data_IF_474378507511
#
_entry.id   IF_474378507511
#
_cell.length_a   1.000
_cell.length_b   1.000
_cell.length_c   1.000
_cell.angle_alpha   90.00
_cell.angle_beta   90.00
_cell.angle_gamma   90.00
#
_symmetry.space_group_name_H-M   'P 1'
#
loop_
_entity.id
_entity.type
_entity.pdbx_description
1 polymer ?
#
# COMPACT_ATOMS: atom_id res chain seq x y z
N UNK A 1 -6.76 -3.36 16.72
CA UNK A 1 -5.80 -2.12 16.25
C UNK A 1 -6.15 -0.98 15.76
N UNK A 2 -6.63 -0.63 14.58
CA UNK A 2 -7.30 1.03 14.37
C UNK A 2 -8.31 1.36 14.82
N UNK A 3 -9.50 -0.18 14.92
CA UNK A 3 -10.84 -0.01 15.75
C UNK A 3 -10.66 0.17 16.94
N UNK A 4 -9.86 -0.26 17.85
CA UNK A 4 -9.17 0.23 19.42
C UNK A 4 -8.46 1.49 19.30
N UNK A 5 -7.94 2.09 18.15
CA UNK A 5 -7.23 3.59 18.10
C UNK A 5 -8.93 4.43 18.00
N UNK A 6 -9.50 4.33 17.20
CA UNK A 6 -10.89 4.64 17.06
C UNK A 6 -11.93 4.94 18.08
N UNK A 7 -11.62 3.79 19.11
CA UNK A 7 -12.81 3.86 20.22
C UNK A 7 -11.73 4.04 21.42
N UNK A 8 -10.92 5.05 21.64
CA UNK A 8 -9.68 5.84 22.37
C UNK A 8 -9.37 7.12 21.87
N UNK A 9 -10.47 7.57 21.90
CA UNK A 9 -10.00 8.97 20.98
C UNK A 9 -9.34 9.79 21.78
N UNK A 10 -9.18 10.08 23.14
CA UNK A 10 -8.59 10.94 23.86
C UNK A 10 -7.43 10.76 23.67
N UNK A 11 -6.36 9.72 23.62
CA UNK A 11 -5.80 9.30 23.19
C UNK A 11 -5.00 9.67 21.45
N UNK A 12 -5.66 10.35 20.55
CA UNK A 12 -5.19 11.04 19.80
C UNK A 12 -3.70 11.27 19.23
N UNK A 13 -3.50 12.16 20.14
CA UNK A 13 -2.86 13.46 20.43
C UNK A 13 -1.29 12.88 20.80
N UNK A 14 -1.44 12.48 21.60
CA UNK A 14 -0.23 11.20 22.56
C UNK A 14 0.09 10.21 21.17
N UNK A 15 -1.21 9.31 20.37
CA UNK A 15 -0.24 8.48 19.64
C UNK A 15 0.26 9.05 18.87
N UNK A 16 -0.42 10.02 18.03
CA UNK A 16 0.49 10.57 16.66
C UNK A 16 1.82 11.15 16.98
N UNK A 17 1.80 11.75 18.42
CA UNK A 17 2.97 12.51 18.26
C UNK A 17 4.58 10.93 18.51
N UNK A 18 4.03 10.16 19.01
CA UNK A 18 4.72 8.64 19.51
C UNK A 18 5.07 7.83 18.45
N UNK A 19 4.11 7.65 17.30
CA UNK A 19 4.06 7.64 15.66
C UNK A 19 5.64 8.22 15.47
N UNK A 20 5.28 9.65 15.32
CA UNK A 20 6.00 10.29 14.42
C UNK A 20 7.43 10.36 15.29
N UNK A 21 7.73 10.97 16.50
CA UNK A 21 8.67 10.44 17.97
C UNK A 21 9.54 8.60 17.14
N UNK A 22 8.63 7.93 16.91
CA UNK A 22 8.84 6.28 16.88
C UNK A 22 9.55 6.51 15.21
N UNK A 23 8.99 7.14 14.28
CA UNK A 23 9.53 7.21 12.69
C UNK A 23 10.65 7.76 12.61
N UNK A 24 11.21 9.56 13.81
CA UNK A 24 12.51 9.73 13.62
C UNK A 24 13.75 9.29 14.29
N UNK A 25 12.81 7.97 15.19
CA UNK A 25 14.10 7.40 16.11
C UNK A 25 14.77 5.78 14.72
N UNK A 26 14.05 5.49 14.23
CA UNK A 26 13.88 4.65 13.25
C UNK A 26 14.24 5.03 12.06
N UNK A 27 14.39 6.64 11.62
CA UNK A 27 15.04 6.74 10.37
C UNK A 27 15.90 6.69 9.81
N UNK A 28 17.19 6.56 10.27
CA UNK A 28 18.76 6.14 10.19
C UNK A 28 18.69 4.37 10.16
N UNK A 29 18.22 4.09 10.57
CA UNK A 29 18.02 2.61 10.68
C UNK A 29 17.35 2.23 9.46
N UNK A 30 16.59 2.30 9.10
CA UNK A 30 15.46 1.92 8.24
C UNK A 30 14.77 2.46 6.72
N UNK A 31 15.39 4.01 7.09
CA UNK A 31 15.56 4.80 5.58
C UNK A 31 13.94 4.98 5.06
N UNK A 32 13.16 5.02 5.62
CA UNK A 32 11.41 4.15 5.39
C UNK A 32 10.68 5.56 5.15
N UNK A 33 11.89 7.16 5.32
CA UNK A 33 10.72 8.44 5.46
C UNK A 33 11.72 9.27 4.67
N UNK A 34 11.13 10.10 3.33
CA UNK A 34 11.22 10.66 2.66
C UNK A 34 11.28 12.47 3.28
N UNK A 35 10.19 12.38 3.68
CA UNK A 35 9.43 13.98 4.48
C UNK A 35 8.87 13.52 5.74
N UNK A 36 9.48 13.76 6.87
CA UNK A 36 8.39 14.38 8.52
C UNK A 36 7.26 14.97 8.40
N UNK A 37 5.95 14.31 8.84
CA UNK A 37 5.48 15.36 8.33
C UNK A 37 4.76 16.07 10.08
N UNK A 38 4.90 16.96 10.87
CA UNK A 38 4.48 16.97 12.44
C UNK A 38 3.00 16.61 12.31
N UNK A 39 2.82 16.22 13.04
CA UNK A 39 1.02 16.01 13.41
C UNK A 39 0.10 16.95 13.77
N UNK A 40 0.59 18.12 14.92
CA UNK A 40 0.28 19.05 15.32
C UNK A 40 -0.72 20.08 15.10
N UNK A 41 -0.39 20.35 13.57
CA UNK A 41 -1.46 21.17 12.76
C UNK A 41 -2.86 19.98 12.05
N UNK A 42 -2.74 19.23 11.79
CA UNK A 42 -3.88 18.05 11.46
C UNK A 42 -4.61 17.70 12.69
N UNK A 43 -4.22 17.49 14.23
CA UNK A 43 -4.60 17.40 15.28
C UNK A 43 -5.01 18.31 16.18
N UNK A 44 -5.28 19.53 15.37
CA UNK A 44 -5.65 20.89 15.48
C UNK A 44 -6.68 20.62 14.66
N UNK A 45 -7.20 20.14 13.93
CA UNK A 45 -8.19 20.26 12.96
C UNK A 45 -8.97 18.96 12.65
N UNK A 46 -8.88 18.05 13.48
CA UNK A 46 -9.14 16.51 13.78
C UNK A 46 -10.39 16.56 13.46
N UNK A 47 -11.36 16.26 12.42
CA UNK A 47 -13.43 16.23 12.23
C UNK A 47 -13.94 15.43 13.53
N UNK A 48 -14.95 16.22 14.01
CA UNK A 48 -15.84 15.03 15.10
C UNK A 48 -15.96 13.82 14.01
N UNK A 49 -15.67 12.33 14.89
CA UNK A 49 -15.26 10.81 14.26
C UNK A 49 -14.95 10.44 13.02
N UNK A 50 -15.21 9.62 13.13
CA UNK A 50 -14.54 9.08 11.14
C UNK A 50 -13.84 7.42 11.62
N UNK A 51 -13.98 6.85 10.76
CA UNK A 51 -13.38 5.65 10.63
C UNK A 51 -11.95 5.43 10.75
N UNK A 52 -11.16 6.41 10.57
CA UNK A 52 -9.85 6.84 11.50
C UNK A 52 -9.13 7.69 11.81
N UNK A 53 -10.49 8.46 13.20
CA UNK A 53 -10.04 9.63 13.91
C UNK A 53 -8.84 8.95 14.87
N UNK A 54 -8.19 10.25 14.74
CA UNK A 54 -6.77 9.94 15.35
C UNK A 54 -5.63 9.20 15.05
N UNK A 55 -5.69 8.52 13.47
CA UNK A 55 -4.64 7.37 13.65
C UNK A 55 -3.74 7.43 12.47
N UNK A 56 -2.40 7.65 13.06
CA UNK A 56 -1.23 8.25 12.36
C UNK A 56 -1.19 7.20 11.05
N UNK A 57 -0.81 7.73 10.22
CA UNK A 57 -0.83 6.77 9.36
C UNK A 57 0.85 7.68 8.31
N UNK A 58 1.28 6.61 7.28
CA UNK A 58 1.67 7.31 6.08
C UNK A 58 1.89 7.25 4.92
N UNK A 59 2.36 7.41 4.20
CA UNK A 59 1.14 7.89 2.36
C UNK A 59 2.67 8.09 1.43
N UNK A 60 2.57 7.22 0.64
CA UNK A 60 3.59 6.99 -0.25
C UNK A 60 3.82 8.12 -0.99
N UNK A 61 5.03 8.67 -1.20
CA UNK A 61 5.66 9.79 -1.64
C UNK A 61 5.39 10.10 -3.28
N UNK A 62 4.93 8.73 -3.89
CA UNK A 62 3.55 10.12 -5.25
C UNK A 62 2.54 10.62 -5.23
N UNK A 63 2.17 10.11 -3.86
CA UNK A 63 0.35 11.06 -3.63
C UNK A 63 0.90 12.47 -3.18
N UNK A 64 0.00 13.43 -3.81
CA UNK A 64 -0.50 14.41 -3.83
C UNK A 64 -1.37 15.19 -2.88
N UNK A 65 -0.01 15.85 -1.52
CA UNK A 65 -0.51 15.90 -0.06
C UNK A 65 -0.53 17.47 -0.44
N UNK A 66 -1.62 18.09 -0.41
CA UNK A 66 -1.39 19.49 -0.38
C UNK A 66 -0.29 20.66 0.64
N UNK A 67 0.39 20.95 0.42
CA UNK A 67 1.60 22.14 1.33
C UNK A 67 2.52 21.45 1.97
N UNK A 68 2.43 19.40 1.24
CA UNK A 68 3.83 18.57 1.74
C UNK A 68 4.25 18.18 0.54
N UNK A 69 5.59 18.48 0.69
CA UNK A 69 6.78 18.15 -0.25
C UNK A 69 6.24 16.51 -0.88
N UNK A 70 6.30 16.83 -1.80
CA UNK A 70 5.96 15.22 -2.52
C UNK A 70 6.71 14.76 -3.82
N UNK A 71 7.92 14.03 -3.51
CA UNK A 71 8.93 14.03 -5.04
C UNK A 71 9.24 12.52 -5.42
N UNK A 72 8.15 12.00 -5.23
CA UNK A 72 8.15 10.46 -6.01
C UNK A 72 9.45 9.83 -5.67
N UNK A 73 10.20 9.94 -5.37
CA UNK A 73 11.40 9.68 -4.45
C UNK A 73 12.44 10.10 -5.29
N UNK A 74 12.40 11.15 -6.38
CA UNK A 74 13.20 11.58 -7.24
C UNK A 74 13.95 13.08 -6.84
N UNK A 75 15.01 13.07 -7.17
CA UNK A 75 15.93 14.58 -7.26
C UNK A 75 14.96 15.48 -8.26
N UNK A 76 14.50 15.02 -9.08
CA UNK A 76 13.87 16.04 -9.81
C UNK A 76 12.52 16.94 -9.43
N UNK A 77 11.67 15.89 -8.66
CA UNK A 77 10.91 16.73 -7.92
C UNK A 77 11.28 17.15 -6.42
N UNK A 78 12.31 16.92 -6.08
CA UNK A 78 12.42 17.00 -4.77
C UNK A 78 12.39 18.62 -3.98
N UNK A 79 11.77 19.26 -4.90
CA UNK A 79 11.17 21.10 -4.19
C UNK A 79 9.69 20.74 -4.67
N UNK A 80 9.03 19.42 -5.17
CA UNK A 80 7.29 20.06 -5.60
C UNK A 80 6.70 19.99 -4.30
N UNK A 81 6.00 21.07 -3.69
CA UNK A 81 4.84 21.30 -3.08
C UNK A 81 3.06 20.75 -4.14
N UNK A 82 2.57 19.64 -4.08
CA UNK A 82 1.31 20.00 -4.54
C UNK A 82 0.36 21.17 -3.72
N UNK A 83 -0.29 22.06 -5.05
CA UNK A 83 -1.48 22.90 -4.66
C UNK A 83 -2.56 22.30 -4.12
N UNK A 84 -3.15 21.06 -4.55
CA UNK A 84 -3.93 20.01 -4.33
C UNK A 84 -3.71 18.77 -3.44
N UNK A 85 -4.62 18.22 -3.17
CA UNK A 85 -5.14 16.62 -2.46
C UNK A 85 -5.23 15.58 -3.86
N UNK A 86 -4.99 14.94 -3.70
CA UNK A 86 -5.17 13.75 -4.15
C UNK A 86 -6.49 13.25 -3.16
N UNK A 87 -7.42 12.78 -4.33
CA UNK A 87 -8.46 12.00 -3.37
C UNK A 87 -8.34 11.31 -2.26
N UNK A 88 -7.62 10.69 -2.34
CA UNK A 88 -7.11 9.24 -1.51
C UNK A 88 -7.06 10.23 -0.07
N UNK A 89 -6.46 11.35 -0.42
CA UNK A 89 -5.82 12.19 0.24
C UNK A 89 -6.97 12.88 1.48
N UNK A 90 -7.63 13.42 0.54
CA UNK A 90 -9.16 14.00 0.96
C UNK A 90 -9.79 13.50 1.94
N UNK A 91 -10.22 11.93 1.00
CA UNK A 91 -10.41 10.84 2.05
C UNK A 91 -10.49 10.28 2.99
N UNK A 92 -9.03 10.19 3.62
CA UNK A 92 -8.20 10.07 4.60
C UNK A 92 -8.11 11.05 6.09
N UNK A 93 -8.23 12.28 5.39
CA UNK A 93 -7.94 13.57 6.41
C UNK A 93 -9.68 13.50 6.63
N UNK A 94 -10.66 13.37 6.04
CA UNK A 94 -12.41 13.66 6.13
C UNK A 94 -12.61 12.00 6.81
N UNK A 95 -12.04 11.30 6.70
CA UNK A 95 -11.69 10.10 8.04
C UNK A 95 -11.63 10.19 9.74
N UNK A 96 -10.41 11.19 9.54
CA UNK A 96 -9.72 11.60 10.73
C UNK A 96 -8.71 10.90 10.50
N UNK A 97 -7.69 10.67 9.71
CA UNK A 97 -6.37 10.09 9.93
C UNK A 97 -5.58 11.30 9.77
N UNK A 98 -4.09 10.79 10.26
CA UNK A 98 -3.41 11.56 10.52
C UNK A 98 -1.78 11.64 10.07
N UNK A 99 -1.49 12.09 8.92
CA UNK A 99 -0.80 12.06 8.14
C UNK A 99 1.04 12.73 9.20
N UNK A 100 1.45 11.52 9.07
CA UNK A 100 3.14 12.07 9.68
C UNK A 100 4.54 11.50 9.10
N UNK A 101 4.18 11.06 7.61
CA UNK A 101 4.96 10.63 6.96
C UNK A 101 4.87 10.72 5.52
N UNK A 102 5.61 10.87 4.72
CA UNK A 102 5.65 10.72 3.57
C UNK A 102 7.09 9.70 3.11
N UNK A 103 6.70 8.64 2.86
CA UNK A 103 7.22 6.99 2.98
C UNK A 103 8.18 7.23 1.40
N UNK A 104 8.96 6.54 1.91
CA UNK A 104 9.96 6.16 0.77
C UNK A 104 9.96 4.79 -0.24
N UNK A 105 10.33 5.63 -1.58
CA UNK A 105 9.39 4.61 -2.52
C UNK A 105 10.88 4.22 -3.24
N UNK A 106 10.58 3.84 -4.64
CA UNK A 106 11.88 3.80 -5.48
C UNK A 106 11.24 4.75 -6.62
N UNK A 107 11.95 5.23 -6.92
CA UNK A 107 12.13 6.83 -8.38
C UNK A 107 10.67 6.54 -9.04
N UNK A 108 10.33 7.33 -9.75
CA UNK A 108 8.75 7.67 -9.83
C UNK A 108 7.97 6.33 -9.97
N UNK A 109 8.05 5.80 -9.07
CA UNK A 109 7.08 4.02 -9.00
C UNK A 109 7.85 3.05 -9.72
N UNK A 110 8.78 3.36 -10.64
CA UNK A 110 9.77 2.44 -11.48
C UNK A 110 10.58 1.53 -10.73
N UNK A 111 10.43 0.90 -10.41
CA UNK A 111 11.59 -0.18 -9.25
C UNK A 111 10.65 -1.54 -8.72
N UNK A 112 11.32 -1.97 -8.14
CA UNK A 112 11.27 -3.31 -7.46
C UNK A 112 11.38 -3.52 -6.21
N UNK A 113 12.61 -2.95 -5.36
CA UNK A 113 13.37 -3.05 -4.86
C UNK A 113 13.69 -2.06 -3.42
N UNK A 114 13.12 -0.60 -3.73
CA UNK A 114 13.23 0.80 -2.84
C UNK A 114 14.84 1.01 -2.71
N UNK A 115 15.65 0.62 -3.74
CA UNK A 115 16.89 1.03 -4.16
C UNK A 115 17.20 2.41 -4.62
N UNK A 116 16.24 2.84 -5.61
CA UNK A 116 16.29 3.88 -6.25
C UNK A 116 16.17 5.21 -5.69
N UNK A 117 15.73 5.72 -4.78
CA UNK A 117 15.37 6.42 -3.89
C UNK A 117 16.29 7.34 -4.24
N UNK A 118 16.11 8.98 -4.36
CA UNK A 118 17.01 9.60 -4.42
C UNK A 118 17.70 9.76 -2.65
N UNK A 119 17.20 9.38 -1.75
CA UNK A 119 17.07 9.76 -0.39
C UNK A 119 18.29 8.60 0.07
N UNK A 120 18.33 7.49 -0.25
CA UNK A 120 18.88 6.26 -0.55
C UNK A 120 17.64 4.98 -0.33
N UNK A 121 18.28 3.47 -0.14
CA UNK A 121 17.95 2.30 0.19
C UNK A 121 17.15 2.56 1.39
N UNK A 122 15.22 1.95 1.31
CA UNK A 122 14.81 1.92 2.58
C UNK A 122 15.19 0.16 2.79
N UNK A 123 15.41 -0.15 4.34
CA UNK A 123 16.26 -1.04 4.81
C UNK A 123 14.72 -2.13 5.49
N UNK A 124 14.76 -3.33 5.99
CA UNK A 124 13.82 -4.30 6.05
C UNK A 124 13.74 -4.30 7.46
N UNK A 125 12.98 -4.18 8.00
CA UNK A 125 12.65 -3.82 9.28
C UNK A 125 13.20 -4.72 10.40
N UNK A 126 13.13 -6.71 9.66
CA UNK A 126 13.55 -7.67 10.19
C UNK A 126 14.70 -8.08 10.15
N UNK A 127 15.35 -7.35 8.86
CA UNK A 127 17.09 -7.83 8.50
C UNK A 127 17.21 -6.22 7.56
N UNK A 128 18.12 -5.54 8.25
CA UNK A 128 18.48 -4.49 7.69
C UNK A 128 19.13 -4.44 6.17
N UNK A 129 19.77 -5.52 6.85
CA UNK A 129 20.67 -6.30 5.30
C UNK A 129 19.89 -6.77 3.81
N UNK A 130 18.51 -6.99 4.17
CA UNK A 130 17.76 -7.17 3.14
C UNK A 130 16.77 -6.05 2.82
N UNK A 131 16.06 -6.05 1.63
CA UNK A 131 15.53 -4.82 0.71
C UNK A 131 13.98 -5.70 1.36
N UNK A 132 13.00 -3.85 1.20
CA UNK A 132 11.76 -4.22 2.19
C UNK A 132 10.90 -4.35 0.40
N UNK A 133 11.42 -4.39 -0.87
CA UNK A 133 10.53 -4.70 -2.13
C UNK A 133 10.16 -3.44 -2.19
N UNK A 134 9.95 -3.07 -3.25
CA UNK A 134 9.62 -1.79 -3.75
C UNK A 134 8.42 -1.89 -4.94
N UNK A 135 7.73 -0.99 -5.37
CA UNK A 135 7.97 0.36 -5.14
C UNK A 135 8.08 0.95 -3.86
N UNK A 136 6.56 0.47 -3.32
CA UNK A 136 5.87 0.83 -1.95
C UNK A 136 6.96 0.81 -0.50
N UNK A 137 8.33 0.14 -0.60
CA UNK A 137 9.35 -0.52 0.42
C UNK A 137 8.66 0.36 1.78
N UNK A 138 9.23 1.45 1.70
CA UNK A 138 9.29 2.63 2.70
C UNK A 138 7.49 2.42 3.79
N UNK A 139 6.70 2.24 2.76
CA UNK A 139 5.06 1.93 3.47
C UNK A 139 5.15 0.74 3.87
N UNK A 140 5.77 -0.01 3.51
CA UNK A 140 5.66 -1.43 4.24
C UNK A 140 6.17 -1.67 5.08
N UNK A 141 7.83 -1.06 5.05
CA UNK A 141 9.00 -0.92 6.61
C UNK A 141 8.07 -0.58 7.64
N UNK A 142 7.48 0.71 7.94
CA UNK A 142 6.66 1.43 8.74
C UNK A 142 5.76 0.68 8.98
N UNK A 143 4.82 0.42 8.49
CA UNK A 143 3.85 -0.93 9.11
C UNK A 143 4.93 -1.63 9.53
N UNK A 144 5.80 -2.51 9.23
CA UNK A 144 6.33 -3.55 9.41
C UNK A 144 7.10 -3.30 10.71
N UNK A 145 7.69 -2.16 11.22
CA UNK A 145 8.32 -1.69 12.39
C UNK A 145 6.84 -1.29 13.15
N UNK A 146 6.19 -1.40 13.40
CA UNK A 146 4.56 -0.80 13.99
C UNK A 146 4.95 0.85 14.64
N UNK A 147 5.25 1.74 13.27
CA UNK A 147 5.60 2.81 13.37
C UNK A 147 3.60 3.32 13.19
N UNK A 148 3.32 3.03 11.87
CA UNK A 148 1.68 2.84 11.91
C UNK A 148 1.18 2.10 11.96
N UNK A 149 -0.03 2.25 11.97
CA UNK A 149 -1.02 1.02 11.63
C UNK A 149 -1.14 0.53 10.43
N UNK A 150 -1.41 1.63 9.54
CA UNK A 150 -1.84 1.40 7.94
C UNK A 150 -0.74 2.87 7.58
N UNK A 151 -0.01 2.09 6.22
CA UNK A 151 0.50 2.95 5.19
C UNK A 151 -0.49 3.23 3.74
N UNK A 152 -0.43 4.17 2.94
CA UNK A 152 -0.45 3.93 1.74
C UNK A 152 0.41 3.93 0.76
N UNK A 153 0.15 2.99 -0.26
CA UNK A 153 0.97 2.61 -1.51
C UNK A 153 0.53 2.50 -2.90
N UNK A 154 1.22 2.53 -4.09
CA UNK A 154 0.81 2.04 -5.12
C UNK A 154 1.57 0.86 -5.70
N UNK A 155 0.90 0.25 -6.67
CA UNK A 155 1.08 -0.89 -6.95
C UNK A 155 0.90 -0.95 -9.16
N UNK A 156 1.68 -0.75 -9.74
CA UNK A 156 1.35 -1.06 -11.09
C UNK A 156 1.82 -2.34 -11.28
N UNK A 157 2.89 -3.16 -11.24
CA UNK A 157 3.21 -4.59 -11.50
C UNK A 157 3.00 -5.28 -10.11
N UNK A 158 3.81 -5.13 -8.83
CA UNK A 158 3.61 -5.32 -7.77
C UNK A 158 3.53 -4.92 -6.73
N UNK A 159 4.22 -3.28 -6.46
CA UNK A 159 4.68 -2.22 -5.47
C UNK A 159 4.07 -2.25 -4.57
N UNK A 160 2.93 -2.78 -4.31
CA UNK A 160 1.87 -3.05 -2.95
C UNK A 160 2.30 -4.59 -2.58
N UNK A 161 2.08 -5.59 -3.23
CA UNK A 161 2.09 -6.92 -3.18
C UNK A 161 3.75 -7.88 -2.72
N UNK A 162 4.29 -6.86 -3.12
CA UNK A 162 6.03 -7.78 -3.05
C UNK A 162 6.92 -6.81 -1.71
N UNK A 163 6.19 -5.67 -1.62
CA UNK A 163 6.81 -4.88 -0.31
C UNK A 163 6.09 -5.66 1.20
N UNK A 164 4.55 -5.90 0.55
CA UNK A 164 3.97 -6.43 2.11
C UNK A 164 4.55 -8.18 2.43
N UNK A 165 4.96 -9.01 1.01
CA UNK A 165 5.72 -9.68 1.28
C UNK A 165 6.94 -10.48 2.25
N UNK A 166 7.75 -9.34 1.86
CA UNK A 166 9.00 -9.28 1.77
C UNK A 166 8.84 -8.39 3.18
N UNK A 167 8.17 -7.52 3.93
CA UNK A 167 8.19 -6.97 5.05
C UNK A 167 7.53 -7.77 6.32
N UNK A 168 6.43 -8.81 5.41
CA UNK A 168 5.80 -9.60 6.75
C UNK A 168 4.25 -9.08 6.98
N UNK A 169 3.55 -8.11 6.37
CA UNK A 169 2.40 -7.78 6.73
C UNK A 169 1.46 -7.29 5.35
N UNK A 170 0.08 -7.26 5.70
CA UNK A 170 -1.11 -7.49 4.91
C UNK A 170 -1.30 -6.13 3.87
N UNK A 171 -0.89 -6.39 2.17
CA UNK A 171 -0.87 -5.71 1.31
C UNK A 171 -2.25 -5.71 0.44
N UNK A 172 -3.03 -4.77 -0.04
CA UNK A 172 -4.00 -4.72 -0.54
C UNK A 172 -3.56 -4.01 -1.90
N UNK A 173 -3.83 -4.41 -3.04
CA UNK A 173 -4.52 -4.20 -4.12
C UNK A 173 -5.40 -4.30 -4.69
N UNK A 174 -6.40 -3.24 -4.40
CA UNK A 174 -7.68 -3.90 -5.11
C UNK A 174 -8.33 -3.60 -6.48
N UNK A 175 -9.56 -4.29 -6.92
CA UNK A 175 -9.70 -3.88 -8.30
C UNK A 175 -9.38 -2.56 -8.81
N UNK A 176 -8.87 -2.70 -10.41
CA UNK A 176 -8.67 -1.61 -11.18
C UNK A 176 -10.09 -0.29 -10.66
N UNK A 177 -9.62 0.43 -10.55
CA UNK A 177 -10.82 1.68 -10.74
C UNK A 177 -11.85 1.35 -9.03
N UNK A 178 -11.23 0.97 -7.90
CA UNK A 178 -11.97 0.79 -6.78
C UNK A 178 -11.70 1.78 -6.05
N UNK A 179 -10.29 2.30 -6.12
CA UNK A 179 -9.85 3.26 -5.42
C UNK A 179 -9.66 4.35 -6.64
N UNK A 180 -9.58 6.00 -6.65
CA UNK A 180 -9.57 6.86 -7.07
C UNK A 180 -7.83 6.94 -7.36
N UNK A 181 -7.45 7.22 -8.19
CA UNK A 181 -6.20 7.51 -8.95
C UNK A 181 -6.04 9.05 -9.11
N UNK A 182 -6.82 9.75 -9.05
CA UNK A 182 -6.68 11.53 -9.18
C UNK A 182 -5.58 12.21 -8.04
N UNK A 183 -4.95 12.61 -8.92
CA UNK A 183 -3.50 13.18 -8.04
C UNK A 183 -2.50 12.41 -7.46
N UNK A 184 -2.36 10.73 -7.84
CA UNK A 184 -1.10 9.91 -7.55
C UNK A 184 -0.50 10.63 -9.01
N UNK A 185 0.96 10.64 -9.01
CA UNK A 185 2.12 11.12 -9.71
C UNK A 185 2.37 9.58 -10.63
N UNK A 186 1.92 9.46 -11.77
CA UNK A 186 1.80 8.24 -12.73
C UNK A 186 2.71 7.70 -12.76
N UNK A 187 2.98 6.36 -13.02
CA UNK A 187 3.92 5.25 -13.93
C UNK A 187 3.40 5.16 -15.23
N UNK A 188 2.60 4.26 -15.18
CA UNK A 188 1.48 3.57 -16.01
C UNK A 188 0.39 3.82 -16.00
N UNK A 189 -0.59 4.71 -16.27
CA UNK A 189 -1.97 4.64 -16.45
C UNK A 189 -2.72 3.91 -16.37
N UNK A 190 -2.35 3.42 -17.14
CA UNK A 190 -3.24 1.14 -17.53
C UNK A 190 -3.27 0.54 -16.78
N UNK A 191 -2.00 0.60 -15.76
CA UNK A 191 -1.71 -0.03 -14.60
C UNK A 191 -1.89 0.20 -13.29
N UNK A 192 -1.68 1.13 -13.57
CA UNK A 192 -1.62 1.65 -12.03
C UNK A 192 -2.60 1.47 -10.88
N UNK A 193 -2.73 1.26 -9.77
CA UNK A 193 -3.32 1.07 -8.32
C UNK A 193 -3.00 1.82 -7.38
N UNK A 194 -4.13 2.61 -6.79
CA UNK A 194 -4.00 2.54 -5.14
C UNK A 194 -4.06 1.71 -4.55
N UNK A 195 -2.80 0.92 -3.66
CA UNK A 195 -3.09 0.05 -2.78
C UNK A 195 -2.47 0.49 -1.41
N UNK A 196 -2.39 -0.03 -0.56
CA UNK A 196 -2.28 0.11 1.13
C UNK A 196 -1.42 -1.16 1.75
N UNK A 197 -0.89 -0.84 3.00
CA UNK A 197 -0.32 -1.67 4.11
C UNK A 197 -0.74 -1.90 5.38
N UNK A 198 -1.31 -3.11 6.06
CA UNK A 198 -1.49 -3.27 7.37
C UNK A 198 -1.36 -3.95 8.08
N UNK A 199 -1.75 -4.82 9.27
CA UNK A 199 -1.18 -5.79 10.08
C UNK A 199 -2.21 -6.67 10.36
N UNK A 200 -3.24 -6.19 10.07
CA UNK A 200 -4.60 -7.00 10.41
C UNK A 200 -5.28 -7.27 8.81
N UNK A 201 -5.55 -7.92 8.33
CA UNK A 201 -7.19 -8.20 7.71
C UNK A 201 -8.18 -6.64 8.23
N UNK A 202 -9.18 -7.09 9.23
CA UNK A 202 -9.93 -6.24 9.49
C UNK A 202 -8.99 -4.98 9.33
N UNK A 203 -8.14 -4.20 9.68
CA UNK A 203 -7.76 -2.75 9.36
C UNK A 203 -7.58 -2.61 7.85
N UNK A 204 -7.43 -3.80 6.89
CA UNK A 204 -7.37 -3.39 5.77
C UNK A 204 -8.87 -3.33 4.97
N UNK A 205 -9.68 -4.33 5.63
CA UNK A 205 -11.17 -3.98 5.44
C UNK A 205 -11.67 -2.42 5.70
N UNK A 206 -11.25 -1.75 6.84
CA UNK A 206 -11.70 -0.58 7.51
C UNK A 206 -11.07 0.21 6.63
N UNK A 207 -9.69 0.02 6.11
CA UNK A 207 -8.96 1.23 5.71
C UNK A 207 -9.84 1.26 3.77
N UNK A 208 -10.09 0.20 3.29
CA UNK A 208 -10.74 -0.35 1.96
C UNK A 208 -12.28 0.49 2.15
N UNK A 209 -13.39 0.44 3.30
CA UNK A 209 -14.27 1.64 2.95
C UNK A 209 -13.66 2.80 3.07
N UNK A 210 -12.59 3.17 3.87
CA UNK A 210 -12.48 4.77 3.36
C UNK A 210 -12.33 5.18 1.89
N UNK A 211 -11.34 4.37 1.67
CA UNK A 211 -10.58 4.85 -0.02
C UNK A 211 -11.38 4.55 -0.96
N UNK A 212 -12.41 3.92 -0.86
CA UNK A 212 -13.11 3.21 -1.80
C UNK A 212 -14.17 4.01 -2.73
N UNK A 213 -14.46 3.90 -3.67
CA UNK A 213 -15.82 4.40 -3.89
C UNK A 213 -15.85 5.43 -5.30
N UNK A 214 -16.81 5.95 -5.87
CA UNK A 214 -16.60 7.00 -7.33
C UNK A 214 -15.76 8.23 -7.24
N UNK A 215 -15.37 8.63 -7.89
CA UNK A 215 -14.57 10.10 -8.03
C UNK A 215 -14.51 10.39 -9.55
N UNK A 216 -15.44 11.49 -9.35
CA UNK A 216 -15.65 12.45 -10.88
C UNK A 216 -14.70 12.59 -11.80
N UNK A 217 -13.15 12.92 -10.82
CA UNK A 217 -12.11 13.41 -11.22
C UNK A 217 -11.22 12.07 -11.74
N UNK A 218 -11.84 11.17 -11.18
CA UNK A 218 -10.87 9.59 -12.10
C UNK A 218 -11.97 9.08 -12.56
N UNK A 219 -12.27 8.99 -14.38
CA UNK A 219 -13.16 8.78 -14.80
C UNK A 219 -13.07 6.62 -14.98
N UNK A 220 -11.81 6.28 -14.85
CA UNK A 220 -11.65 4.83 -14.48
C UNK A 220 -12.42 4.44 -12.89
N UNK A 221 -12.93 5.03 -12.51
CA UNK A 221 -13.61 4.94 -10.78
C UNK A 221 -14.33 4.31 -10.86
N UNK A 222 -14.48 2.90 -10.71
CA UNK A 222 -16.07 2.18 -10.38
C UNK A 222 -16.97 3.35 -9.64
N UNK A 223 -18.37 2.55 -10.32
CA UNK A 223 -19.73 3.17 -9.77
C UNK A 223 -20.06 2.34 -8.81
N UNK A 224 -19.56 0.86 -8.70
CA UNK A 224 -20.00 0.31 -7.59
C UNK A 224 -20.08 0.77 -6.30
N UNK A 225 -20.89 0.57 -5.52
CA UNK A 225 -21.22 1.27 -4.36
C UNK A 225 -19.88 0.23 -3.22
N UNK A 226 -19.46 1.07 -2.39
CA UNK A 226 -18.84 0.87 -0.88
C UNK A 226 -19.81 0.24 -0.14
N UNK A 227 -19.24 -1.39 -0.39
CA UNK A 227 -19.72 -2.43 0.72
C UNK A 227 -19.26 -2.37 2.27
N UNK A 228 -19.73 -2.97 3.06
CA UNK A 228 -19.16 -2.62 4.29
C UNK A 228 -18.15 -4.14 4.63
N UNK A 229 -16.87 -4.40 3.84
CA UNK A 229 -15.96 -5.03 3.73
C UNK A 229 -15.62 -5.88 5.34
N UNK A 230 -15.84 -5.37 6.20
CA UNK A 230 -15.78 -5.54 7.76
C UNK A 230 -16.67 -6.29 7.91
N UNK A 231 -18.20 -6.52 7.75
CA UNK A 231 -18.94 -7.53 7.91
C UNK A 231 -18.58 -9.01 7.20
N UNK A 232 -17.93 -9.29 5.91
CA UNK A 232 -17.46 -10.25 6.15
C UNK A 232 -16.81 -11.01 6.41
N UNK A 233 -15.66 -10.89 7.58
CA UNK A 233 -14.76 -11.04 8.01
C UNK A 233 -14.82 -12.35 8.44
N UNK A 234 -16.11 -12.28 9.09
CA UNK A 234 -16.63 -13.49 9.71
C UNK A 234 -17.49 -15.12 9.16
N UNK A 235 -17.18 -14.68 7.59
CA UNK A 235 -17.78 -15.16 6.42
C UNK A 235 -17.09 -16.94 6.54
N UNK A 236 -18.12 -17.99 5.97
CA UNK A 236 -17.54 -18.86 6.28
C UNK A 236 -16.88 -19.02 4.96
N UNK A 237 -15.80 -19.95 4.68
CA UNK A 237 -15.51 -20.49 3.56
C UNK A 237 -15.39 -21.35 3.14
N UNK A 238 -16.38 -22.18 3.72
CA UNK A 238 -17.16 -23.60 3.00
C UNK A 238 -17.70 -23.55 1.74
N UNK A 239 -16.97 -24.49 1.14
CA UNK A 239 -17.91 -24.35 -0.26
C UNK A 239 -17.23 -23.36 -1.04
N UNK A 240 -16.52 -22.42 -1.01
CA UNK A 240 -15.71 -21.60 -1.84
C UNK A 240 -14.71 -22.18 -2.14
N UNK A 241 -14.81 -21.68 -3.88
CA UNK A 241 -13.85 -22.80 -5.09
C UNK A 241 -12.47 -21.37 -4.75
N UNK A 242 -11.38 -22.44 -4.69
CA UNK A 242 -10.50 -21.20 -4.30
C UNK A 242 -9.27 -21.94 -5.76
N UNK A 243 -8.71 -21.11 -6.88
CA UNK A 243 -7.90 -21.99 -7.71
C UNK A 243 -6.28 -21.66 -7.26
N UNK A 244 -5.53 -22.36 -7.34
CA UNK A 244 -4.41 -22.38 -7.50
C UNK A 244 -3.72 -21.79 -8.41
N UNK A 245 -2.59 -21.07 -8.63
CA UNK A 245 -2.17 -20.97 -10.31
C UNK A 245 -0.91 -21.67 -9.98
N UNK A 246 -0.69 -22.76 -10.89
CA UNK A 246 0.46 -24.13 -10.86
C UNK A 246 1.88 -23.41 -11.15
N UNK A 247 1.62 -23.21 -12.13
CA UNK A 247 2.77 -22.38 -13.06
C UNK A 247 3.38 -21.97 -12.31
N UNK A 248 2.95 -20.82 -11.37
CA UNK A 248 3.63 -19.91 -10.37
C UNK A 248 4.39 -20.94 -9.02
N UNK A 249 3.31 -22.12 -8.24
CA UNK A 249 3.82 -22.78 -7.43
C UNK A 249 4.94 -23.49 -8.12
N UNK A 250 4.81 -24.04 -9.00
CA UNK A 250 5.75 -24.93 -9.57
C UNK A 250 7.56 -24.14 -9.92
N UNK A 251 7.05 -22.91 -10.05
CA UNK A 251 8.54 -22.27 -9.79
C UNK A 251 9.38 -21.93 -9.04
N UNK A 252 8.39 -22.09 -8.19
CA UNK A 252 9.16 -21.98 -6.28
C UNK A 252 10.00 -22.56 -5.89
N UNK A 253 11.37 -22.24 -5.73
CA UNK A 253 12.41 -23.35 -5.69
C UNK A 253 12.92 -23.20 -4.03
N UNK A 254 12.64 -22.28 -3.74
CA UNK A 254 12.67 -22.49 -1.60
C UNK A 254 11.75 -23.46 -1.00
N UNK A 255 12.29 -24.72 -0.15
CA UNK A 255 11.37 -25.76 -0.14
C UNK A 255 10.73 -25.68 1.45
N UNK A 256 11.04 -24.12 2.15
CA UNK A 256 10.30 -23.83 3.25
C UNK A 256 9.37 -22.73 2.87
N UNK A 257 9.15 -22.37 1.82
CA UNK A 257 8.17 -21.33 1.08
C UNK A 257 7.30 -22.63 0.68
N UNK A 258 7.59 -23.53 0.42
CA UNK A 258 6.85 -24.42 -0.18
C UNK A 258 6.29 -25.52 0.18
N UNK A 259 6.57 -25.72 1.53
CA UNK A 259 6.31 -26.56 2.76
C UNK A 259 5.21 -25.43 3.58
N UNK A 260 5.47 -23.96 3.87
CA UNK A 260 4.34 -23.39 4.27
C UNK A 260 3.19 -22.82 3.26
N UNK A 261 3.37 -23.09 2.10
CA UNK A 261 2.10 -23.14 1.16
C UNK A 261 1.48 -24.11 1.09
N UNK A 262 1.79 -25.32 1.16
CA UNK A 262 1.08 -26.72 1.41
C UNK A 262 0.16 -26.73 2.29
N UNK A 263 0.97 -26.34 3.86
CA UNK A 263 0.15 -25.91 4.54
C UNK A 263 -1.01 -25.23 5.14
N UNK A 264 -0.89 -24.24 4.27
CA UNK A 264 -2.04 -23.38 4.01
C UNK A 264 -2.91 -23.89 3.01
N UNK A 265 -2.72 -24.72 2.29
CA UNK A 265 -3.75 -25.05 1.51
C UNK A 265 -4.24 -26.65 2.05
N UNK A 266 -3.64 -27.19 2.80
CA UNK A 266 -4.11 -28.30 3.77
C UNK A 266 -4.96 -27.49 4.36
N UNK A 267 -4.81 -26.42 5.19
CA UNK A 267 -5.69 -25.86 6.11
C UNK A 267 -7.22 -25.17 5.26
N UNK A 268 -7.06 -24.76 4.42
CA UNK A 268 -7.89 -24.15 3.51
C UNK A 268 -9.23 -25.55 2.95
N UNK A 269 -8.35 -26.63 2.75
CA UNK A 269 -9.68 -27.74 2.49
C UNK A 269 -10.26 -27.95 3.97
N UNK A 270 -9.57 -28.24 5.32
CA UNK A 270 -9.91 -28.63 6.17
C UNK A 270 -10.66 -28.00 6.67
N UNK A 271 -10.92 -26.32 6.25
CA UNK A 271 -12.21 -25.31 6.34
C UNK A 271 -13.26 -25.65 5.69
N UNK A 272 -12.85 -26.45 4.41
CA UNK A 272 -13.99 -26.75 3.95
C UNK A 272 -13.84 -25.86 2.50
N UNK A 273 -13.01 -25.18 2.17
CA UNK A 273 -12.68 -24.69 0.65
C UNK A 273 -12.79 -25.90 -0.63
N UNK A 274 -12.65 -25.65 -1.87
CA UNK A 274 -12.59 -26.42 -2.76
C UNK A 274 -11.52 -26.00 -3.34
N UNK A 275 -10.34 -26.33 -2.94
CA UNK A 275 -8.99 -25.86 -3.45
C UNK A 275 -8.66 -26.99 -5.02
N UNK A 276 -8.59 -26.22 -6.40
CA UNK A 276 -8.15 -26.85 -7.21
C UNK A 276 -6.75 -26.02 -7.88
N UNK A 277 -5.87 -27.11 -8.46
CA UNK A 277 -5.07 -26.12 -9.00
C UNK A 277 -4.91 -25.89 -10.32
N UNK A 278 -4.38 -25.06 -10.76
CA UNK A 278 -4.72 -24.71 -12.87
C UNK A 278 -3.35 -24.35 -13.25
N UNK A 279 -3.15 -25.10 -14.16
CA UNK A 279 -1.83 -24.52 -15.43
C UNK A 279 -2.48 -23.68 -16.80
N UNK A 280 -2.08 -22.06 -17.01
CA UNK A 280 -2.04 -21.73 -18.01
C UNK A 280 -1.08 -22.35 -18.95
N UNK A 281 -1.44 -21.55 -20.05
CA UNK A 281 -0.56 -22.33 -21.17
C UNK A 281 0.80 -21.30 -20.91
N UNK A 282 2.15 -22.44 -21.31
CA UNK A 282 3.24 -21.67 -20.58
C UNK A 282 3.71 -20.45 -21.56
N UNK A 283 3.31 -20.24 -23.00
CA UNK A 283 3.57 -19.54 -23.75
C UNK A 283 3.01 -17.77 -23.34
N UNK A 284 1.90 -18.27 -22.78
CA UNK A 284 1.02 -16.89 -22.15
C UNK A 284 1.47 -16.73 -20.83
N UNK A 285 2.16 -17.49 -20.20
CA UNK A 285 2.79 -17.07 -18.66
C UNK A 285 4.05 -16.22 -19.05
N UNK A 286 4.80 -16.94 -20.12
CA UNK A 286 6.22 -16.31 -20.68
C UNK A 286 5.94 -14.60 -21.26
N UNK A 287 4.87 -14.63 -21.93
CA UNK A 287 4.86 -13.33 -22.66
C UNK A 287 4.29 -12.11 -21.14
N UNK A 288 3.84 -12.67 -20.36
CA UNK A 288 3.08 -11.84 -19.03
C UNK A 288 3.99 -10.84 -19.17
N UNK A 289 5.58 -10.97 -18.59
CA UNK A 289 6.58 -10.10 -17.79
C UNK A 289 7.14 -8.65 -19.30
N UNK A 290 6.87 -9.84 -20.33
CA UNK A 290 7.74 -8.31 -21.20
C UNK A 290 6.46 -7.97 -21.97
N UNK A 291 5.38 -7.89 -21.82
CA UNK A 291 3.52 -6.99 -22.22
C UNK A 291 3.96 -5.97 -21.23
N UNK A 292 3.86 -6.30 -19.93
CA UNK A 292 4.03 -5.67 -19.30
C UNK A 292 4.97 -4.64 -19.35
N UNK A 293 6.43 -4.61 -19.25
CA UNK A 293 7.23 -3.95 -19.14
C UNK A 293 6.96 -3.29 -20.79
N UNK A 294 6.74 -3.67 -21.86
CA UNK A 294 6.70 -2.44 -22.68
C UNK A 294 4.89 -2.00 -23.09
N UNK A 295 3.99 -2.13 -22.31
CA UNK A 295 3.24 -1.15 -21.88
C UNK A 295 3.66 -0.64 -20.84
N UNK A 296 3.92 -0.81 -19.82
CA UNK A 296 4.99 0.42 -18.64
C UNK A 296 5.63 1.40 -19.35
N UNK A 297 6.33 1.23 -20.11
CA UNK A 297 7.34 1.81 -20.19
C UNK A 297 7.02 2.53 -21.56
N UNK A 298 6.38 2.47 -22.95
CA UNK A 298 5.26 3.33 -23.46
C UNK A 298 4.74 4.39 -22.31
N UNK A 299 4.13 4.00 -21.24
CA UNK A 299 3.15 4.69 -20.65
C UNK A 299 3.73 5.76 -19.76
N UNK A 300 5.17 5.31 -19.05
CA UNK A 300 5.75 5.71 -17.89
C UNK A 300 6.35 6.97 -18.99
N UNK A 301 7.11 6.75 -20.26
CA UNK A 301 7.63 7.77 -21.54
C UNK A 301 7.09 9.28 -21.93
N UNK A 302 5.54 8.60 -22.06
CA UNK A 302 4.33 9.57 -22.07
C UNK A 302 3.90 10.63 -20.89
N UNK A 303 3.46 9.81 -19.46
CA UNK A 303 3.50 10.17 -18.47
C UNK A 303 4.53 11.52 -17.95
N UNK A 304 5.85 10.81 -18.24
CA UNK A 304 6.86 11.71 -17.31
C UNK A 304 7.50 12.91 -18.17
N UNK A 305 7.10 12.89 -19.31
CA UNK A 305 7.17 13.86 -20.36
C UNK A 305 6.60 15.40 -20.42
N UNK A 306 5.46 15.22 -19.66
CA UNK A 306 4.92 16.23 -19.43
C UNK A 306 5.08 17.11 -18.10
#
# INVERSE_FOLDING_TARGET
MIKDMVNHPADSTARCEEAYAKAQELQDKLNAVITFVDPKEQLSQLPEGGLLHGVPIAIKDNVNTKGIRTTSGSRILSNYFPIYDATITKKLREAGAVCIAKASMDELAMGGTNLTCFTGAAHNPWDTRRMTGGSSGGSAALVAAGVVPMAIGSDTGDSVRKPASYCGVVGVKPTYGRISRYGIIPYASSLDHVGYFTRSVEDACITLEVLAGRDDLDVTSSNRPVEHYTEALNDSIRGKKIAILGNVVDSVSNPETVKLFNELVEKLKAAGAVVDMYHFDDKLMRAILPTYYTIANCEAASNHSN
#
